data_IF_918686009149
#
_entry.id   IF_918686009149
#
_cell.length_a   1.000
_cell.length_b   1.000
_cell.length_c   1.000
_cell.angle_alpha   90.00
_cell.angle_beta   90.00
_cell.angle_gamma   90.00
#
_symmetry.space_group_name_H-M   'P 1'
#
loop_
_entity.id
_entity.type
_entity.pdbx_description
1 polymer ?
#
# COMPACT_ATOMS: atom_id res chain seq x y z
N UNK A 1 18.61 8.92 -71.87
CA UNK A 1 18.68 10.04 -71.12
C UNK A 1 19.29 9.26 -69.67
N UNK A 2 19.99 8.89 -69.24
CA UNK A 2 20.21 8.77 -67.75
C UNK A 2 19.76 9.79 -67.17
N UNK A 3 19.25 9.46 -66.04
CA UNK A 3 19.61 9.81 -64.63
C UNK A 3 19.20 9.01 -63.15
N UNK A 4 20.12 9.40 -62.49
CA UNK A 4 21.14 8.80 -61.60
C UNK A 4 20.54 9.07 -60.17
N UNK A 5 19.77 8.66 -59.32
CA UNK A 5 18.78 9.19 -58.14
C UNK A 5 19.34 7.89 -57.11
N UNK A 6 20.67 7.99 -56.62
CA UNK A 6 21.11 7.31 -55.32
C UNK A 6 20.30 8.42 -53.80
N UNK A 7 20.65 7.80 -52.97
CA UNK A 7 20.72 8.23 -51.63
C UNK A 7 19.08 8.52 -50.93
N UNK A 8 18.42 8.18 -49.82
CA UNK A 8 19.20 7.72 -48.69
C UNK A 8 17.66 7.08 -48.18
N UNK A 9 18.30 5.68 -47.67
CA UNK A 9 17.17 5.17 -46.53
C UNK A 9 18.02 5.57 -45.58
N UNK A 10 16.57 6.52 -44.61
CA UNK A 10 17.05 7.01 -42.93
C UNK A 10 15.96 5.46 -42.61
N UNK A 11 16.75 4.44 -41.92
CA UNK A 11 16.43 3.83 -40.65
C UNK A 11 16.41 4.56 -39.76
N UNK A 12 14.66 5.16 -39.44
CA UNK A 12 14.64 5.36 -37.90
C UNK A 12 14.65 4.19 -37.21
N UNK A 13 15.63 3.82 -36.74
CA UNK A 13 15.84 3.27 -35.64
C UNK A 13 15.32 3.87 -34.43
N UNK A 14 14.23 4.16 -33.91
CA UNK A 14 14.00 4.16 -32.72
C UNK A 14 14.65 3.86 -31.73
N UNK A 15 15.25 4.62 -30.76
CA UNK A 15 15.78 3.62 -30.14
C UNK A 15 14.65 2.88 -29.65
N UNK A 16 14.53 1.36 -29.11
CA UNK A 16 14.01 1.13 -28.56
C UNK A 16 13.94 1.71 -26.79
N UNK A 17 13.37 2.66 -26.76
CA UNK A 17 13.43 3.02 -25.59
C UNK A 17 12.63 1.69 -24.64
N UNK A 18 14.21 1.24 -23.92
CA UNK A 18 13.90 -0.20 -23.53
C UNK A 18 13.08 0.79 -21.77
N UNK A 19 11.91 0.20 -21.89
CA UNK A 19 10.84 0.18 -20.94
C UNK A 19 11.81 -0.78 -19.95
N UNK A 20 12.55 -0.28 -19.14
CA UNK A 20 13.46 -0.99 -18.06
C UNK A 20 12.10 -0.37 -16.86
N UNK A 21 11.60 -1.27 -16.64
CA UNK A 21 11.26 -2.62 -15.49
C UNK A 21 9.99 -1.70 -14.46
N UNK A 22 9.07 -1.99 -14.77
CA UNK A 22 8.45 -1.86 -13.35
C UNK A 22 8.51 -2.86 -12.46
N UNK A 23 9.36 -3.78 -13.06
CA UNK A 23 9.63 -5.07 -12.50
C UNK A 23 10.90 -5.02 -11.15
N UNK A 24 12.00 -4.04 -11.64
CA UNK A 24 12.43 -3.80 -10.52
C UNK A 24 12.39 -2.89 -9.20
N UNK A 25 11.55 -1.76 -9.69
CA UNK A 25 10.59 -1.63 -7.99
C UNK A 25 9.57 -2.39 -7.23
N UNK A 26 8.77 -3.34 -7.78
CA UNK A 26 7.67 -4.29 -7.20
C UNK A 26 8.92 -5.33 -6.28
N UNK A 27 10.12 -5.46 -6.69
CA UNK A 27 11.23 -6.24 -6.33
C UNK A 27 11.77 -5.93 -4.83
N UNK A 28 11.57 -4.40 -4.72
CA UNK A 28 12.19 -3.62 -3.61
C UNK A 28 10.71 -3.42 -2.43
N UNK A 29 9.83 -3.72 -2.95
CA UNK A 29 8.42 -3.19 -2.24
C UNK A 29 7.91 -4.83 -1.46
N UNK A 30 8.41 -5.79 -2.19
CA UNK A 30 8.52 -7.28 -1.72
C UNK A 30 9.47 -7.54 -1.15
N UNK A 31 10.52 -7.60 -1.69
CA UNK A 31 11.46 -8.46 -0.69
C UNK A 31 13.17 -8.17 -0.97
N UNK A 32 13.53 -7.32 -0.05
CA UNK A 32 14.97 -7.74 0.63
C UNK A 32 15.85 -7.62 1.83
N UNK A 33 15.37 -7.75 2.68
CA UNK A 33 15.40 -8.38 4.14
C UNK A 33 14.19 -8.38 4.95
N UNK A 34 14.04 -9.57 5.68
CA UNK A 34 13.50 -10.30 6.40
C UNK A 34 13.65 -9.02 7.80
N UNK A 35 12.53 -8.20 7.85
CA UNK A 35 13.05 -7.33 9.15
C UNK A 35 12.21 -7.81 10.19
N UNK A 36 12.86 -7.81 11.27
CA UNK A 36 11.92 -8.28 12.70
C UNK A 36 11.50 -6.75 13.54
N UNK A 37 10.24 -6.06 13.04
CA UNK A 37 10.38 -4.77 13.26
C UNK A 37 10.03 -4.93 15.00
N UNK A 38 9.92 -5.76 15.50
CA UNK A 38 9.79 -5.71 17.37
C UNK A 38 11.97 -5.74 17.71
N UNK A 39 12.42 -6.36 16.74
CA UNK A 39 14.02 -5.42 17.34
C UNK A 39 14.27 -3.71 16.86
N UNK A 40 13.45 -3.32 16.38
CA UNK A 40 13.57 -2.02 15.89
C UNK A 40 13.42 -0.90 17.38
N UNK A 41 14.07 0.26 17.70
CA UNK A 41 13.28 1.04 18.21
C UNK A 41 11.69 1.77 17.87
N UNK A 42 11.29 2.53 18.75
CA UNK A 42 10.28 2.79 18.55
C UNK A 42 10.18 3.62 16.74
N UNK A 43 11.03 4.99 16.89
CA UNK A 43 10.85 5.65 15.88
C UNK A 43 11.16 5.09 14.83
N UNK A 44 12.22 4.25 14.73
CA UNK A 44 12.26 3.36 13.66
C UNK A 44 11.82 2.53 13.10
N UNK A 45 11.04 1.78 13.91
CA UNK A 45 9.80 1.05 13.62
C UNK A 45 8.40 2.01 12.86
N UNK A 46 8.33 2.86 13.33
CA UNK A 46 7.15 3.71 12.70
C UNK A 46 7.49 4.51 11.51
N UNK A 47 8.80 4.77 11.01
CA UNK A 47 9.35 5.25 9.88
C UNK A 47 8.85 4.12 8.98
N UNK A 48 9.86 2.72 9.50
CA UNK A 48 9.37 2.01 7.90
C UNK A 48 8.07 1.30 7.94
N UNK A 49 7.15 1.02 8.83
CA UNK A 49 5.90 1.24 8.88
C UNK A 49 4.69 1.71 8.11
N UNK A 50 4.87 3.63 7.81
CA UNK A 50 4.60 4.42 7.71
C UNK A 50 5.10 4.32 5.96
N UNK A 51 6.42 4.18 5.40
CA UNK A 51 7.16 4.43 4.35
C UNK A 51 6.65 3.18 3.66
N UNK A 52 6.43 1.78 4.23
CA UNK A 52 6.07 1.19 3.64
C UNK A 52 4.44 0.74 3.42
N UNK A 53 3.80 1.12 4.11
CA UNK A 53 2.16 1.46 4.07
C UNK A 53 2.02 2.41 2.71
N UNK A 54 2.39 3.21 2.61
CA UNK A 54 2.56 4.48 1.77
C UNK A 54 2.82 4.10 0.70
N UNK A 55 3.88 3.19 0.07
CA UNK A 55 3.85 2.71 -1.07
C UNK A 55 2.78 1.19 -1.22
N UNK A 56 2.64 0.57 -0.19
CA UNK A 56 1.47 -0.85 -1.19
C UNK A 56 -0.10 0.51 -1.18
N UNK A 57 -0.58 1.06 -0.17
CA UNK A 57 -1.34 2.43 -0.37
C UNK A 57 -1.69 2.39 -1.84
N UNK A 58 -0.56 3.71 -2.22
CA UNK A 58 -0.35 4.01 -3.58
C UNK A 58 -0.68 3.28 -4.64
N UNK A 59 -0.04 1.85 -4.30
CA UNK A 59 0.19 0.89 -5.62
C UNK A 59 -1.38 0.14 -5.61
N UNK A 60 -1.90 -0.19 -4.53
CA UNK A 60 -3.34 -1.07 -4.50
C UNK A 60 -4.33 -0.52 -4.44
N UNK A 61 -4.53 0.77 -3.48
CA UNK A 61 -5.42 1.53 -3.32
C UNK A 61 -5.28 3.11 -3.32
N UNK A 62 -5.06 3.59 -4.54
CA UNK A 62 -4.06 4.75 -4.59
C UNK A 62 -6.00 5.85 -3.91
N UNK A 63 -6.76 5.25 -4.43
CA UNK A 63 -8.22 6.00 -4.16
C UNK A 63 -8.86 6.17 -2.84
N UNK A 64 -8.16 5.59 -2.19
CA UNK A 64 -8.55 5.37 -0.51
C UNK A 64 -7.47 6.36 0.07
N UNK A 65 -5.74 7.35 -0.71
CA UNK A 65 -5.11 7.91 0.11
C UNK A 65 -5.87 8.70 0.40
N UNK A 66 -5.20 9.01 2.00
CA UNK A 66 -5.93 10.89 2.49
C UNK A 66 -4.82 11.51 3.32
N UNK A 67 -4.16 12.52 2.78
CA UNK A 67 -3.90 13.48 3.28
C UNK A 67 -4.27 14.55 4.44
N UNK A 68 -5.14 13.34 5.13
CA UNK A 68 -5.72 14.31 6.35
C UNK A 68 -5.31 14.46 7.81
N UNK A 69 -4.95 13.46 8.37
CA UNK A 69 -4.23 12.82 9.40
C UNK A 69 -3.07 11.98 9.35
N UNK A 70 -1.75 11.87 10.65
CA UNK A 70 -0.81 10.76 10.68
C UNK A 70 -1.83 9.90 10.45
N UNK A 71 -0.92 8.54 9.74
CA UNK A 71 -1.73 7.26 10.12
C UNK A 71 -1.72 6.89 11.63
N UNK A 72 -2.55 5.75 12.40
CA UNK A 72 -2.72 5.53 13.53
C UNK A 72 -1.66 4.04 13.60
N UNK A 73 -0.75 3.61 14.46
CA UNK A 73 0.01 2.14 14.39
C UNK A 73 -0.26 1.59 15.39
N UNK A 74 -1.57 0.16 15.33
CA UNK A 74 -1.43 -0.30 16.49
C UNK A 74 -0.92 -1.85 16.75
N UNK A 75 -0.26 -2.02 17.22
CA UNK A 75 0.37 -3.58 17.32
C UNK A 75 -0.48 -5.06 18.40
N UNK A 76 -0.21 -5.86 17.46
CA UNK A 76 -2.29 -6.96 17.41
C UNK A 76 -1.22 -8.30 17.95
N UNK A 77 -1.92 -9.34 18.69
CA UNK A 77 -1.48 -10.68 18.30
C UNK A 77 -2.69 -11.31 17.85
N UNK A 78 -2.64 -12.26 16.85
CA UNK A 78 -3.67 -13.33 16.56
C UNK A 78 -4.30 -14.29 17.63
N UNK A 79 -5.53 -13.89 17.87
CA UNK A 79 -6.34 -14.79 18.61
C UNK A 79 -6.33 -13.83 20.01
N UNK A 80 -5.96 -12.64 19.90
CA UNK A 80 -6.13 -12.09 21.15
C UNK A 80 -7.49 -11.49 21.41
N UNK A 81 -7.86 -10.67 22.54
CA UNK A 81 -9.37 -10.67 22.98
C UNK A 81 -9.29 -9.17 22.11
N UNK A 82 -8.74 -8.53 21.08
CA UNK A 82 -8.59 -6.70 20.48
C UNK A 82 -8.44 -7.72 18.97
N UNK A 83 -7.80 -8.56 18.59
CA UNK A 83 -7.67 -9.09 17.56
C UNK A 83 -8.49 -8.62 16.56
N UNK A 84 -8.08 -8.06 15.70
CA UNK A 84 -9.34 -7.16 14.44
C UNK A 84 -9.13 -8.62 12.71
N UNK A 85 -8.40 -9.51 13.15
CA UNK A 85 -8.62 -10.64 11.99
C UNK A 85 -9.52 -11.44 12.07
N UNK A 86 -10.23 -11.48 11.33
CA UNK A 86 -11.49 -12.32 11.10
C UNK A 86 -12.10 -13.47 10.64
N UNK A 87 -10.79 -13.52 9.29
CA UNK A 87 -10.59 -14.11 8.61
C UNK A 87 -10.15 -16.48 9.39
N UNK A 88 -11.32 -17.20 9.25
CA UNK A 88 -10.55 -17.81 10.29
C UNK A 88 -9.59 -18.69 9.60
N UNK A 89 -8.88 -18.85 8.60
CA UNK A 89 -7.55 -20.11 7.92
C UNK A 89 -6.71 -18.87 8.43
N UNK A 90 -6.73 -17.60 8.42
CA UNK A 90 -5.42 -17.06 8.42
C UNK A 90 -5.54 -16.88 10.17
N UNK A 91 -6.54 -17.12 11.02
CA UNK A 91 -6.69 -16.47 12.36
C UNK A 91 -5.78 -18.16 12.72
N UNK A 92 -6.28 -19.56 12.42
CA UNK A 92 -6.02 -20.48 12.52
C UNK A 92 -4.74 -20.86 12.31
N UNK A 93 -4.37 -20.29 11.46
CA UNK A 93 -2.57 -20.94 10.42
C UNK A 93 -1.60 -20.16 11.14
N UNK A 94 -1.79 -19.04 11.73
CA UNK A 94 -1.19 -17.82 12.95
C UNK A 94 -1.63 -17.26 14.29
N UNK A 95 -2.14 -18.28 14.70
CA UNK A 95 -2.60 -17.97 16.44
C UNK A 95 -1.25 -17.79 17.35
N UNK A 96 -1.43 -17.01 18.08
CA UNK A 96 -0.30 -16.07 18.46
C UNK A 96 1.13 -15.36 17.70
N UNK A 97 1.12 -15.29 16.78
CA UNK A 97 1.60 -14.53 15.80
C UNK A 97 1.47 -12.79 16.16
N UNK A 98 2.79 -12.09 16.23
CA UNK A 98 2.26 -10.97 16.33
C UNK A 98 2.39 -10.07 15.09
N UNK A 99 1.33 -9.15 14.57
CA UNK A 99 1.09 -7.92 13.59
C UNK A 99 1.16 -6.48 14.21
N UNK A 100 1.41 -5.90 12.98
CA UNK A 100 1.41 -4.33 13.55
C UNK A 100 0.22 -3.84 12.10
N UNK A 101 -0.65 -2.93 12.55
CA UNK A 101 -1.94 -2.23 11.92
C UNK A 101 -0.94 -0.63 11.52
N UNK A 102 -1.53 -0.40 10.13
CA UNK A 102 -1.22 0.41 9.77
C UNK A 102 -2.49 1.71 9.36
N UNK A 103 -3.17 2.53 9.97
CA UNK A 103 -4.39 2.61 9.65
C UNK A 103 -4.24 3.77 9.33
N UNK A 104 -4.76 4.68 7.92
CA UNK A 104 -5.20 5.94 7.46
C UNK A 104 -6.49 6.29 7.90
N UNK A 105 -6.52 7.34 8.71
CA UNK A 105 -8.16 8.10 9.23
C UNK A 105 -8.75 8.50 7.56
N UNK A 106 -10.14 8.34 8.28
CA UNK A 106 -11.32 9.12 6.94
C UNK A 106 -11.66 10.25 7.71
N UNK A 107 -11.90 11.17 6.93
CA UNK A 107 -13.10 12.46 7.19
C UNK A 107 -14.60 12.11 7.32
N UNK A 108 -14.94 11.46 8.55
CA UNK A 108 -16.70 10.80 8.34
C UNK A 108 -17.93 12.61 7.75
N UNK A 109 -16.75 13.60 8.00
CA UNK A 109 -17.90 14.91 8.30
C UNK A 109 -17.80 15.26 6.50
N UNK A 110 -17.18 14.37 5.50
CA UNK A 110 -16.84 14.29 4.22
C UNK A 110 -17.40 13.52 3.23
N UNK A 111 -16.72 11.88 3.79
CA UNK A 111 -17.25 10.67 3.41
C UNK A 111 -17.08 9.95 4.25
N UNK A 112 -18.08 8.98 3.76
CA UNK A 112 -18.52 7.64 4.05
C UNK A 112 -17.87 6.47 3.91
N UNK A 113 -16.75 5.67 5.34
CA UNK A 113 -15.97 4.81 5.52
C UNK A 113 -16.59 3.44 6.27
N UNK A 114 -17.33 2.45 5.52
CA UNK A 114 -18.15 1.42 6.19
C UNK A 114 -17.18 0.86 7.39
N UNK A 115 -15.89 0.27 7.36
CA UNK A 115 -14.71 0.02 8.24
C UNK A 115 -14.58 1.21 9.21
N UNK A 116 -14.71 2.73 8.82
CA UNK A 116 -14.22 3.50 9.45
C UNK A 116 -13.38 3.86 9.40
N UNK A 117 -12.53 3.58 8.42
CA UNK A 117 -10.90 3.97 7.93
C UNK A 117 -11.03 4.20 7.03
N UNK A 118 -10.28 5.15 5.95
CA UNK A 118 -9.83 5.05 4.89
C UNK A 118 -9.43 3.75 4.24
N UNK A 119 -8.09 3.20 4.80
CA UNK A 119 -7.45 2.58 4.26
C UNK A 119 -6.27 2.26 4.99
N UNK A 120 -6.18 0.62 5.98
CA UNK A 120 -5.43 0.16 6.72
C UNK A 120 -4.25 -1.14 6.01
N UNK A 121 -2.76 -1.37 6.32
CA UNK A 121 -2.04 -2.31 5.95
C UNK A 121 -1.46 -3.14 6.74
N UNK A 122 -1.41 -4.48 6.50
CA UNK A 122 -1.42 -5.01 8.01
C UNK A 122 0.23 -5.69 7.62
N UNK A 123 1.08 -5.66 8.92
CA UNK A 123 2.55 -6.17 8.77
C UNK A 123 2.25 -6.97 9.86
N UNK A 124 3.53 -8.65 9.13
CA UNK A 124 4.02 -9.69 10.36
C UNK A 124 5.13 -8.92 11.23
N UNK A 125 4.82 -8.68 12.33
CA UNK A 125 5.91 -8.03 13.02
C UNK A 125 7.37 -8.89 13.37
N UNK A 126 7.20 -10.12 12.74
CA UNK A 126 8.67 -10.89 12.96
C UNK A 126 9.28 -11.16 11.68
N UNK A 127 8.63 -10.28 10.65
CA UNK A 127 9.58 -10.59 9.67
C UNK A 127 9.44 -9.48 8.52
N UNK A 128 8.32 -7.88 8.51
CA UNK A 128 7.86 -6.84 8.10
C UNK A 128 7.11 -6.97 7.36
N UNK A 129 6.67 -7.87 7.04
CA UNK A 129 6.54 -8.02 5.18
C UNK A 129 4.77 -7.52 5.22
N UNK A 130 3.58 -7.00 4.51
CA UNK A 130 2.85 -6.77 4.32
C UNK A 130 2.38 -7.75 4.11
N UNK A 131 0.77 -8.17 4.67
CA UNK A 131 -0.12 -9.48 3.89
C UNK A 131 -1.43 -9.13 4.02
N UNK A 132 -2.00 -8.30 3.83
CA UNK A 132 -3.43 -8.09 4.02
C UNK A 132 -3.07 -5.96 3.56
N UNK A 133 -4.12 -5.55 2.58
CA UNK A 133 -4.92 -4.44 2.80
C UNK A 133 -5.89 -3.83 2.48
N UNK A 134 -6.79 -3.73 3.58
CA UNK A 134 -8.30 -3.43 3.58
C UNK A 134 -8.06 -1.64 3.61
N UNK A 135 -9.57 -1.43 2.41
CA UNK A 135 -10.22 -0.52 1.97
C UNK A 135 -11.24 -0.61 2.90
N UNK A 136 -11.35 0.77 3.29
CA UNK A 136 -12.67 1.39 3.86
C UNK A 136 -14.01 1.02 3.34
N UNK A 137 -14.40 0.90 2.47
CA UNK A 137 -15.53 0.37 1.61
C UNK A 137 -15.72 -0.97 2.15
N UNK A 138 -14.89 -1.74 3.12
CA UNK A 138 -15.12 -3.65 3.30
C UNK A 138 -14.90 -4.10 2.41
N UNK A 139 -13.86 -3.95 1.49
CA UNK A 139 -13.24 -4.71 0.63
C UNK A 139 -11.46 -4.73 0.89
N UNK A 140 -10.59 -5.82 0.20
CA UNK A 140 -9.48 -5.76 0.89
C UNK A 140 -8.54 -6.75 0.06
N UNK A 141 -7.41 -6.79 -0.29
CA UNK A 141 -6.44 -7.73 -0.50
C UNK A 141 -5.76 -8.83 0.25
N UNK A 142 -5.65 -9.74 0.31
CA UNK A 142 -5.20 -11.00 1.23
C UNK A 142 -4.12 -10.89 0.44
N UNK A 143 -2.51 -11.57 1.12
CA UNK A 143 -1.89 -12.29 0.41
C UNK A 143 -0.93 -11.56 0.14
N UNK A 144 -0.98 -10.30 -0.46
CA UNK A 144 -0.21 -9.02 -0.85
C UNK A 144 1.13 -8.84 -0.93
N UNK A 145 1.66 -10.08 -0.01
CA UNK A 145 2.94 -11.06 0.31
C UNK A 145 3.48 -11.65 -0.83
N UNK A 146 2.64 -11.96 -1.53
CA UNK A 146 2.73 -13.27 -2.65
C UNK A 146 3.16 -12.29 -3.86
N UNK A 147 4.13 -13.19 -4.65
CA UNK A 147 4.95 -12.53 -5.80
C UNK A 147 4.04 -12.27 -7.27
N UNK A 148 3.20 -13.19 -7.53
CA UNK A 148 2.16 -13.73 -7.99
C UNK A 148 1.06 -12.22 -8.14
N UNK A 149 0.79 -11.33 -7.26
CA UNK A 149 -0.27 -10.37 -6.99
C UNK A 149 0.49 -9.01 -7.12
N UNK A 150 1.90 -8.61 -7.42
CA UNK A 150 2.38 -7.76 -7.51
C UNK A 150 2.30 -7.08 -8.88
N UNK A 151 2.21 -7.81 -10.06
CA UNK A 151 2.63 -7.46 -11.37
C UNK A 151 1.09 -7.51 -12.36
N UNK A 152 -0.10 -7.75 -11.55
CA UNK A 152 -1.22 -7.84 -11.98
C UNK A 152 -2.25 -6.49 -12.22
N UNK A 153 -2.90 -5.61 -13.00
CA UNK A 153 -3.56 -4.36 -12.54
C UNK A 153 -4.78 -4.95 -12.23
N UNK A 154 -5.19 -5.79 -12.32
CA UNK A 154 -6.49 -6.36 -11.72
C UNK A 154 -6.75 -6.21 -9.93
N UNK A 155 -5.36 -6.33 -9.23
CA UNK A 155 -5.64 -6.11 -7.63
C UNK A 155 -5.37 -4.66 -7.64
N UNK A 156 -6.27 -3.57 -8.37
CA UNK A 156 -6.31 -2.61 -7.79
C UNK A 156 -7.43 -2.41 -6.74
N UNK A 157 -7.65 -2.13 -5.32
CA UNK A 157 -9.12 -1.82 -4.96
C UNK A 157 -9.24 -0.40 -5.67
N UNK A 158 -10.38 -0.46 -5.92
CA UNK A 158 -11.13 0.44 -6.68
C UNK A 158 -11.86 1.03 -5.69
N UNK A 159 -12.22 2.72 -4.99
CA UNK A 159 -12.91 3.29 -4.53
C UNK A 159 -14.09 3.58 -5.05
N UNK A 160 -15.33 2.64 -5.24
CA UNK A 160 -16.82 3.66 -5.66
C UNK A 160 -16.79 5.02 -4.63
N UNK A 161 -16.23 6.32 -5.12
CA UNK A 161 -16.70 7.16 -4.69
C UNK A 161 -18.18 7.51 -4.52
N UNK A 162 -18.04 7.82 -3.09
CA UNK A 162 -19.73 8.59 -3.20
C UNK A 162 -19.40 10.14 -2.86
N UNK A 163 -20.14 10.61 -3.51
CA UNK A 163 -19.98 12.72 -3.18
C UNK A 163 -20.49 12.60 -1.78
N UNK A 164 -19.17 13.84 -1.20
CA UNK A 164 -19.16 14.03 -0.25
C UNK A 164 -20.56 14.49 0.51
N UNK A 165 -21.12 14.80 1.21
CA UNK A 165 -22.30 15.78 1.90
C UNK A 165 -22.53 17.01 2.39
N UNK A 166 -21.23 17.36 2.26
CA UNK A 166 -20.31 18.82 3.01
C UNK A 166 -19.03 18.66 2.09
N UNK A 167 -18.68 20.38 1.87
CA UNK A 167 -17.21 20.60 1.63
C UNK A 167 -16.19 19.87 2.33
N UNK A 168 -14.87 19.67 2.15
CA UNK A 168 -13.69 19.38 2.91
C UNK A 168 -13.05 20.30 3.94
N UNK A 169 -13.02 20.61 4.80
CA UNK A 169 -12.39 21.29 5.86
C UNK A 169 -10.53 20.99 5.52
N UNK A 170 -10.44 22.28 5.03
CA UNK A 170 -8.55 21.97 4.93
C UNK A 170 -8.19 22.40 6.21
N UNK A 171 -7.40 20.84 6.38
CA UNK A 171 -6.26 21.04 8.01
C UNK A 171 -4.85 20.92 7.24
N UNK A 172 -4.05 21.66 7.82
CA UNK A 172 -2.97 21.40 7.79
C UNK A 172 -2.57 20.54 8.62
N UNK A 173 -1.56 19.77 8.56
CA UNK A 173 -0.80 18.60 9.14
C UNK A 173 0.63 19.19 9.23
N UNK A 174 0.80 19.63 10.71
CA UNK A 174 1.99 19.39 11.00
C UNK A 174 2.83 18.16 11.66
N UNK A 175 3.46 17.96 10.48
CA UNK A 175 4.58 16.98 10.66
C UNK A 175 5.48 16.62 12.07
N UNK A 176 5.85 17.86 12.77
CA UNK A 176 6.45 18.16 13.77
C UNK A 176 6.03 17.61 15.02
N UNK A 177 5.68 17.54 15.18
CA UNK A 177 4.91 16.90 16.53
C UNK A 177 4.44 15.45 16.96
N UNK A 178 4.88 14.78 16.37
CA UNK A 178 3.97 13.29 16.25
C UNK A 178 5.35 12.37 17.27
N UNK A 179 4.35 12.83 18.84
CA UNK A 179 5.36 12.10 19.79
C UNK A 179 4.74 10.62 19.91
#
# INVERSE_FOLDING_TARGET
MKTWACILLVWLTFPVVARVQPEAEADSLIMKRFLNLDSLGGRQCREYLVEEADKMVQRYAPEYYREIEPPLIDRMIVGSKNDTLSAGKMRSDHEGRAYYMVTYPHDPDYEYMHAGFSVRVYFWTDNGVAFWLEGGAGWGLVGISESWMYNDPEYILHYKWVAPRKPRAEKVIDYRNLD
#
